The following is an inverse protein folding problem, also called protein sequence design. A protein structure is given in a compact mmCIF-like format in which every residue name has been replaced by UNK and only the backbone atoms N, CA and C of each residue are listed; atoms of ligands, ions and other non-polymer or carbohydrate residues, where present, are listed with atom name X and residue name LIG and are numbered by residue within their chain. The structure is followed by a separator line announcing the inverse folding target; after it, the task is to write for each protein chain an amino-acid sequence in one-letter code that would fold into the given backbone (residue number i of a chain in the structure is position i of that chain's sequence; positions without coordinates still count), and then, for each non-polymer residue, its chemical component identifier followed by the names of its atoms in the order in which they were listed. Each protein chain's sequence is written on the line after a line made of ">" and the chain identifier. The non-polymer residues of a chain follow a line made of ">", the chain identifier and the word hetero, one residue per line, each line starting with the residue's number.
data_IF_246318812097
#
_entry.id   IF_246318812097
#
_cell.length_a   1.000
_cell.length_b   1.000
_cell.length_c   1.000
_cell.angle_alpha   90.00
_cell.angle_beta   90.00
_cell.angle_gamma   90.00
#
_symmetry.space_group_name_H-M   'P 1'
#
loop_
_entity.id
_entity.type
_entity.pdbx_description
1 polymer ?
#
# COMPACT_ATOMS: atom_id res chain seq x y z
N UNK A 1 -8.62 18.86 50.40
CA UNK A 1 -9.74 18.52 49.48
C UNK A 1 -9.77 19.58 48.47
N UNK A 2 -8.93 19.09 46.92
CA UNK A 2 -9.30 18.20 45.60
C UNK A 2 -10.81 18.51 45.15
N UNK A 3 -10.47 18.96 43.90
CA UNK A 3 -10.50 18.15 42.97
C UNK A 3 -9.15 18.51 41.89
N UNK A 4 -8.23 17.55 41.29
CA UNK A 4 -7.86 18.01 40.12
C UNK A 4 -8.34 17.84 38.99
N UNK A 5 -8.43 18.70 38.06
CA UNK A 5 -9.03 18.77 36.76
C UNK A 5 -9.08 17.04 35.75
N UNK A 6 -9.66 16.36 35.87
CA UNK A 6 -9.42 15.09 34.42
C UNK A 6 -8.32 15.43 33.28
N UNK A 7 -7.53 15.16 33.62
CA UNK A 7 -6.29 15.12 32.22
C UNK A 7 -7.26 13.95 31.71
N UNK A 8 -7.84 14.83 29.93
CA UNK A 8 -8.31 13.84 29.18
C UNK A 8 -7.20 12.91 28.76
N UNK A 9 -7.33 11.71 28.22
CA UNK A 9 -7.08 10.80 27.20
C UNK A 9 -7.05 11.30 25.85
N UNK A 10 -5.52 11.67 25.68
CA UNK A 10 -5.22 12.10 24.68
C UNK A 10 -5.01 10.72 23.65
N UNK A 11 -5.76 10.14 23.09
CA UNK A 11 -5.17 9.66 21.86
C UNK A 11 -4.65 9.66 20.88
N UNK A 12 -3.25 8.89 21.82
CA UNK A 12 -2.21 8.98 20.87
C UNK A 12 -1.89 9.07 19.42
N UNK A 13 -1.72 9.96 18.71
CA UNK A 13 -1.71 9.60 16.87
C UNK A 13 -0.51 9.02 16.40
N UNK A 14 -0.87 7.87 15.73
CA UNK A 14 0.48 7.05 15.24
C UNK A 14 0.97 7.63 14.55
N UNK A 15 0.63 8.48 13.63
CA UNK A 15 1.56 9.48 13.00
C UNK A 15 2.29 10.49 13.03
N UNK A 16 3.13 11.17 13.63
CA UNK A 16 3.69 12.27 14.49
C UNK A 16 4.55 13.05 13.28
N UNK A 17 4.72 14.35 13.19
CA UNK A 17 5.48 15.17 13.07
C UNK A 17 6.55 15.10 13.11
N UNK A 18 7.78 15.61 12.38
CA UNK A 18 9.26 15.74 12.87
C UNK A 18 9.50 16.54 13.84
N UNK A 19 8.91 17.77 14.04
CA UNK A 19 9.11 18.70 15.21
C UNK A 19 8.36 18.16 16.51
N UNK A 20 7.49 17.07 16.74
CA UNK A 20 6.74 16.40 18.10
C UNK A 20 8.05 15.44 18.15
N UNK A 21 8.72 14.88 17.58
CA UNK A 21 9.64 13.99 17.91
C UNK A 21 9.47 13.68 19.39
N UNK A 22 10.63 15.06 19.86
CA UNK A 22 11.57 15.03 21.05
C UNK A 22 10.27 14.70 22.29
N UNK A 23 8.84 15.73 22.25
CA UNK A 23 7.88 15.55 22.64
C UNK A 23 6.95 14.48 23.04
N UNK A 24 6.98 13.58 22.33
CA UNK A 24 6.17 11.95 22.00
C UNK A 24 7.34 11.26 21.67
N UNK A 25 8.55 11.52 22.13
CA UNK A 25 9.70 9.58 21.90
C UNK A 25 11.02 10.58 22.97
N UNK A 26 11.43 9.86 23.75
CA UNK A 26 12.51 10.04 24.14
C UNK A 26 13.72 10.00 23.23
N UNK A 27 13.26 9.95 22.01
CA UNK A 27 14.71 10.06 20.78
C UNK A 27 14.67 11.59 20.57
N UNK A 28 15.93 11.91 20.23
CA UNK A 28 16.51 13.29 19.87
C UNK A 28 15.82 13.11 18.26
N UNK A 29 15.33 14.52 17.72
CA UNK A 29 15.66 14.30 16.12
C UNK A 29 16.86 14.02 15.35
N UNK A 30 17.73 13.96 15.52
CA UNK A 30 19.18 13.47 15.80
C UNK A 30 19.05 12.15 15.29
N UNK A 31 18.57 11.37 15.94
CA UNK A 31 18.69 10.05 16.40
C UNK A 31 18.12 9.23 15.23
N UNK A 32 16.52 10.10 15.21
CA UNK A 32 15.56 9.66 14.35
C UNK A 32 16.42 9.98 12.69
N UNK A 33 16.95 11.08 12.57
CA UNK A 33 17.10 11.37 10.92
C UNK A 33 18.75 10.30 10.84
N UNK A 34 19.43 9.92 11.85
CA UNK A 34 20.37 9.29 11.90
C UNK A 34 19.75 7.46 11.49
N UNK A 35 18.87 7.34 11.61
CA UNK A 35 18.30 5.78 11.50
C UNK A 35 17.55 5.65 10.15
N UNK A 36 16.91 7.17 9.56
CA UNK A 36 16.67 7.23 8.36
C UNK A 36 17.87 7.37 7.26
N UNK A 37 18.76 7.79 7.65
CA UNK A 37 19.96 8.03 6.84
C UNK A 37 20.98 6.57 6.69
N UNK A 38 20.72 6.06 7.68
CA UNK A 38 21.17 4.13 7.42
C UNK A 38 20.20 3.34 6.88
N UNK A 39 18.76 3.55 6.63
CA UNK A 39 17.75 3.10 6.10
C UNK A 39 16.90 2.29 6.73
N UNK A 40 17.19 2.31 8.44
CA UNK A 40 16.43 1.39 9.04
C UNK A 40 15.13 1.74 9.23
N UNK A 41 14.54 3.78 9.27
CA UNK A 41 13.55 4.27 9.26
C UNK A 41 13.08 4.54 8.16
N UNK A 42 11.85 4.19 7.42
CA UNK A 42 11.03 5.10 6.14
C UNK A 42 10.79 6.46 7.07
N UNK A 43 10.53 7.56 6.35
CA UNK A 43 9.61 8.45 6.27
C UNK A 43 8.55 8.44 5.68
N UNK A 44 7.56 9.46 6.60
CA UNK A 44 5.97 9.65 5.99
C UNK A 44 5.42 10.34 5.56
N UNK A 45 4.34 10.80 4.75
CA UNK A 45 4.24 11.99 4.65
C UNK A 45 2.60 11.96 4.56
N UNK A 46 1.91 13.35 5.14
CA UNK A 46 0.25 13.79 4.38
C UNK A 46 0.46 13.89 3.04
N UNK A 47 -0.52 12.96 2.77
CA UNK A 47 -0.69 13.79 0.92
C UNK A 47 -2.06 13.88 0.36
N UNK A 48 -2.32 14.78 -0.20
CA UNK A 48 -3.97 15.00 -1.27
C UNK A 48 -3.56 14.63 -2.71
N UNK A 49 -4.11 13.71 -3.01
CA UNK A 49 -3.99 13.69 -4.65
C UNK A 49 -5.46 12.91 -5.25
N UNK A 50 -5.90 13.19 -6.38
CA UNK A 50 -7.00 12.47 -6.85
C UNK A 50 -6.83 11.44 -7.48
N UNK A 51 -5.50 10.83 -8.20
CA UNK A 51 -4.97 10.07 -9.18
C UNK A 51 -4.13 9.12 -8.91
N UNK A 52 -4.44 8.85 -7.87
CA UNK A 52 -2.97 7.53 -7.65
C UNK A 52 -3.39 6.24 -7.88
N UNK A 53 -2.42 5.28 -8.90
CA UNK A 53 -2.91 4.08 -9.13
C UNK A 53 -2.70 3.15 -8.31
N UNK A 54 -3.32 2.09 -8.35
CA UNK A 54 -2.39 1.08 -7.34
C UNK A 54 -1.93 0.65 -7.91
N UNK A 55 -0.83 -0.11 -7.47
CA UNK A 55 0.64 -1.50 -7.67
C UNK A 55 0.58 -3.03 -7.43
N UNK A 56 0.24 -3.94 -8.33
CA UNK A 56 0.55 -5.49 -8.08
C UNK A 56 1.46 -5.36 -9.04
N UNK A 57 2.19 -6.96 -8.56
CA UNK A 57 2.94 -7.59 -9.65
C UNK A 57 1.96 -8.66 -9.80
N UNK A 58 2.29 -8.82 -11.58
CA UNK A 58 2.14 -10.14 -12.00
C UNK A 58 3.24 -10.08 -13.20
N UNK A 59 3.83 -11.65 -12.99
CA UNK A 59 4.64 -12.48 -13.71
C UNK A 59 6.27 -11.67 -13.40
N UNK A 60 6.35 -10.76 -12.30
CA UNK A 60 7.21 -9.75 -11.99
C UNK A 60 7.46 -8.62 -12.82
N UNK A 61 6.10 -8.22 -13.23
CA UNK A 61 5.99 -6.70 -13.97
C UNK A 61 5.07 -6.07 -13.01
N UNK A 62 5.26 -4.62 -12.57
CA UNK A 62 4.37 -3.81 -12.34
C UNK A 62 3.24 -3.59 -12.95
N UNK A 63 2.11 -3.90 -12.44
CA UNK A 63 0.72 -3.59 -13.41
C UNK A 63 -0.46 -2.78 -12.39
N UNK A 64 -0.97 -1.61 -13.02
CA UNK A 64 -2.03 -0.72 -12.28
C UNK A 64 -3.00 -1.47 -12.45
N UNK A 65 -3.93 -1.21 -11.01
CA UNK A 65 -5.09 -2.51 -11.15
C UNK A 65 -6.33 -1.54 -10.99
N UNK A 66 -5.93 -0.77 -10.16
CA UNK A 66 -6.90 0.78 -9.90
C UNK A 66 -6.24 1.85 -9.94
N UNK A 67 -7.44 3.10 -10.37
CA UNK A 67 -7.18 4.25 -10.20
C UNK A 67 -7.88 5.01 -8.51
N UNK A 68 -7.68 5.32 -8.06
CA UNK A 68 -8.39 5.66 -6.83
C UNK A 68 -7.49 7.64 -6.53
N UNK A 69 -8.42 8.60 -5.49
CA UNK A 69 -8.05 9.58 -4.82
C UNK A 69 -7.55 9.31 -3.16
N UNK A 70 -6.85 9.43 -2.68
CA UNK A 70 -6.51 9.81 -1.15
C UNK A 70 -6.16 10.82 -0.82
N UNK A 71 -6.47 10.91 0.62
CA UNK A 71 -6.30 11.94 1.59
C UNK A 71 -5.64 11.64 3.06
N UNK A 72 -4.64 11.19 3.20
CA UNK A 72 -4.11 10.11 4.81
C UNK A 72 -2.25 10.64 4.50
N UNK A 73 -1.85 9.28 5.11
CA UNK A 73 -0.78 9.00 5.25
C UNK A 73 0.15 8.14 4.23
N UNK A 74 1.48 8.39 3.93
CA UNK A 74 1.69 7.60 3.15
C UNK A 74 3.55 7.74 3.26
N UNK A 75 3.75 6.28 3.16
CA UNK A 75 5.10 5.67 3.23
C UNK A 75 6.10 5.95 2.13
N UNK A 76 7.23 6.50 2.46
CA UNK A 76 7.68 7.12 1.32
C UNK A 76 9.39 6.22 1.39
N UNK A 77 9.54 6.02 -0.07
CA UNK A 77 10.76 4.97 -0.14
C UNK A 77 11.83 5.16 0.67
N UNK A 78 13.06 4.15 0.87
CA UNK A 78 14.26 4.61 1.73
C UNK A 78 14.97 6.02 1.05
N UNK A 79 14.94 5.88 -0.01
CA UNK A 79 16.02 6.77 -1.06
C UNK A 79 15.43 8.10 -0.83
N UNK A 80 13.94 8.38 -1.64
CA UNK A 80 13.22 9.17 -1.12
C UNK A 80 12.96 10.15 0.43
N UNK A 81 13.28 9.42 1.38
CA UNK A 81 13.10 9.74 2.66
C UNK A 81 14.99 10.73 3.31
N UNK A 82 15.55 9.56 2.33
CA UNK A 82 17.24 9.98 2.41
C UNK A 82 17.54 11.89 1.80
N UNK A 83 17.10 11.96 0.92
CA UNK A 83 17.07 13.07 -0.02
C UNK A 83 16.39 14.12 1.02
N UNK A 84 15.09 13.37 1.33
CA UNK A 84 13.92 14.52 2.34
C UNK A 84 14.53 15.20 3.20
N UNK A 85 15.28 14.50 4.02
CA UNK A 85 16.28 14.97 5.71
C UNK A 85 17.57 15.48 4.76
N UNK A 86 18.16 15.08 3.88
CA UNK A 86 19.63 15.44 3.65
C UNK A 86 19.15 17.07 3.07
N UNK A 87 18.28 17.09 1.84
CA UNK A 87 18.21 18.87 1.28
C UNK A 87 16.95 19.57 2.08
N UNK A 88 16.44 18.97 3.10
CA UNK A 88 15.43 20.02 3.37
C UNK A 88 14.26 20.33 2.63
N UNK A 89 14.23 19.71 1.58
CA UNK A 89 13.59 20.94 -0.10
C UNK A 89 12.59 19.77 -0.74
N UNK A 90 11.36 20.37 -1.37
CA UNK A 90 10.43 19.23 -1.85
C UNK A 90 11.56 18.72 -2.77
N UNK A 91 10.86 17.43 -2.78
CA UNK A 91 11.33 16.21 -3.63
C UNK A 91 9.76 15.52 -4.01
N UNK A 92 9.93 15.10 -5.22
CA UNK A 92 8.99 14.96 -6.37
C UNK A 92 9.11 13.09 -6.33
N UNK A 93 8.20 12.03 -5.91
CA UNK A 93 8.30 10.79 -5.72
C UNK A 93 7.36 10.03 -6.43
N UNK A 94 7.63 9.41 -7.20
CA UNK A 94 6.43 8.71 -8.66
C UNK A 94 5.61 7.40 -7.73
N UNK A 95 6.55 6.74 -6.24
CA UNK A 95 6.03 5.54 -5.85
C UNK A 95 5.45 5.75 -4.56
N UNK A 96 4.80 5.41 -3.73
CA UNK A 96 4.62 5.54 -2.12
C UNK A 96 3.74 4.29 -1.66
N UNK A 97 3.85 3.97 -0.38
CA UNK A 97 2.76 3.09 -0.04
C UNK A 97 2.04 3.61 0.86
N UNK A 98 0.96 3.35 0.85
CA UNK A 98 -0.47 3.79 1.24
C UNK A 98 -0.70 3.03 2.79
N UNK A 99 -0.74 3.85 3.60
CA UNK A 99 -0.64 3.33 5.02
C UNK A 99 -2.15 2.90 5.81
N UNK A 100 -3.21 4.16 5.34
CA UNK A 100 -4.70 3.96 5.80
C UNK A 100 -5.83 3.89 4.54
N UNK A 101 -5.78 2.61 4.67
CA UNK A 101 -6.21 2.44 3.32
C UNK A 101 -8.20 2.51 3.27
N UNK A 102 -8.58 2.78 4.77
CA UNK A 102 -10.17 3.14 4.54
C UNK A 102 -10.18 4.77 4.39
N UNK A 103 -8.95 5.44 3.66
CA UNK A 103 -8.89 7.15 3.29
C UNK A 103 -9.24 6.38 2.14
N UNK A 104 -9.19 5.10 1.22
CA UNK A 104 -9.12 5.77 -0.53
C UNK A 104 -10.70 5.97 -0.61
N UNK A 105 -10.69 6.65 -1.57
CA UNK A 105 -11.83 6.99 -2.30
C UNK A 105 -11.62 6.90 -3.85
N UNK A 106 -12.83 6.76 -4.54
CA UNK A 106 -13.42 6.99 -6.09
C UNK A 106 -12.50 5.33 -6.67
N UNK A 107 -12.09 4.87 -5.89
CA UNK A 107 -11.57 2.98 -6.67
C UNK A 107 -12.54 2.94 -7.63
N UNK A 108 -11.84 2.84 -8.63
CA UNK A 108 -12.39 2.08 -10.05
C UNK A 108 -10.99 1.85 -11.15
N UNK A 109 -11.61 1.13 -12.09
CA UNK A 109 -11.23 0.80 -12.90
C UNK A 109 -9.78 1.84 -13.84
N UNK A 110 -8.76 1.90 -14.77
CA UNK A 110 -8.22 2.42 -14.96
C UNK A 110 -8.40 3.19 -16.44
N UNK A 111 -9.41 2.52 -17.29
CA UNK A 111 -10.08 2.44 -18.47
C UNK A 111 -11.36 3.74 -17.97
N UNK A 112 -11.94 3.59 -16.59
CA UNK A 112 -12.92 4.33 -15.87
C UNK A 112 -12.78 6.10 -15.85
N UNK A 113 -11.37 5.74 -14.64
CA UNK A 113 -10.77 7.17 -15.08
C UNK A 113 -9.92 7.83 -15.69
N UNK A 114 -9.92 6.99 -16.54
CA UNK A 114 -9.03 7.62 -17.93
C UNK A 114 -9.63 6.78 -19.18
N UNK A 115 -10.85 7.60 -19.76
CA UNK A 115 -11.47 6.86 -21.13
C UNK A 115 -10.84 6.76 -21.74
N UNK A 116 -9.72 7.55 -22.45
CA UNK A 116 -9.50 7.73 -24.11
C UNK A 116 -7.75 7.38 -24.13
N UNK A 117 -7.56 6.04 -23.16
CA UNK A 117 -6.07 5.72 -22.85
C UNK A 117 -5.99 5.04 -23.99
N UNK A 118 -4.78 4.91 -24.99
CA UNK A 118 -4.44 3.97 -26.07
C UNK A 118 -2.88 3.62 -25.48
N UNK A 119 -2.04 4.76 -25.17
CA UNK A 119 -0.65 4.33 -24.56
C UNK A 119 -0.72 4.52 -22.98
N UNK A 120 0.32 3.60 -22.54
CA UNK A 120 0.42 3.97 -20.70
C UNK A 120 1.52 2.95 -20.78
N UNK A 121 3.22 4.15 -19.84
CA UNK A 121 3.81 3.51 -19.66
C UNK A 121 3.89 2.44 -18.40
N UNK A 122 2.60 1.72 -18.18
CA UNK A 122 2.68 0.45 -17.07
C UNK A 122 1.43 -0.25 -17.75
N UNK A 123 1.93 -1.25 -17.78
CA UNK A 123 0.83 -2.32 -17.93
C UNK A 123 -0.50 -2.06 -17.29
N UNK A 124 -1.90 -2.55 -17.36
CA UNK A 124 -3.14 -1.83 -16.69
C UNK A 124 -3.95 -2.82 -17.01
N UNK A 125 -4.54 -3.55 -15.75
CA UNK A 125 -5.88 -4.05 -15.80
C UNK A 125 -6.69 -3.59 -16.49
N UNK A 126 -7.29 -4.37 -17.25
CA UNK A 126 -9.55 -3.82 -17.54
C UNK A 126 -10.07 -3.51 -16.58
N UNK A 127 -9.82 -4.71 -15.47
CA UNK A 127 -11.11 -4.87 -14.56
C UNK A 127 -10.40 -3.98 -13.50
N UNK A 128 -10.58 -3.17 -12.07
CA UNK A 128 -10.30 -3.28 -10.78
C UNK A 128 -10.92 -4.11 -9.88
N UNK A 129 -9.85 -4.51 -9.03
CA UNK A 129 -11.12 -5.19 -8.16
C UNK A 129 -11.93 -4.89 -7.52
N UNK A 130 -12.54 -5.62 -6.80
CA UNK A 130 -14.31 -5.24 -6.50
C UNK A 130 -14.33 -3.91 -5.28
N UNK A 131 -12.76 -4.37 -3.81
CA UNK A 131 -12.50 -3.06 -3.37
C UNK A 131 -11.51 -2.92 -3.32
N UNK A 132 -10.76 -1.90 -2.31
CA UNK A 132 -9.03 -1.32 -2.38
C UNK A 132 -8.41 -2.37 -1.08
N UNK A 133 -7.27 -2.47 -1.59
CA UNK A 133 -6.84 -3.63 -0.28
C UNK A 133 -7.01 -2.98 1.02
N UNK A 134 -7.25 -3.81 2.16
CA UNK A 134 -7.56 -3.75 3.52
C UNK A 134 -6.00 -3.27 4.16
N UNK A 135 -5.10 -3.68 3.69
CA UNK A 135 -3.88 -3.51 4.01
C UNK A 135 -3.13 -2.33 3.45
N UNK A 136 -1.97 -2.01 4.08
CA UNK A 136 -0.85 -0.94 3.44
C UNK A 136 -0.43 -1.68 1.66
N UNK A 137 -0.74 -0.83 0.72
CA UNK A 137 -0.41 -1.31 -0.78
C UNK A 137 0.58 -0.13 -1.57
N UNK A 138 0.84 -0.65 -2.27
CA UNK A 138 2.16 0.29 -3.10
C UNK A 138 1.01 0.83 -3.99
N UNK A 139 1.54 2.14 -4.48
CA UNK A 139 0.64 3.02 -5.40
C UNK A 139 1.63 3.88 -6.50
N UNK A 140 1.28 3.72 -7.83
CA UNK A 140 1.83 4.92 -8.02
C UNK A 140 1.55 6.41 -7.99
N UNK A 141 2.03 7.46 -7.84
CA UNK A 141 1.67 8.52 -7.20
C UNK A 141 1.62 9.74 -8.38
N UNK A 142 0.40 10.06 -9.07
CA UNK A 142 0.30 11.85 -10.15
C UNK A 142 0.27 11.19 -11.50
N UNK A 143 -0.76 9.84 -11.22
CA UNK A 143 -1.35 9.47 -12.91
C UNK A 143 -2.10 10.98 -13.14
N UNK A 144 -1.77 10.99 -14.57
CA UNK A 144 -2.03 12.37 -16.04
C UNK A 144 -2.12 11.98 -17.02
N UNK A 145 -2.90 12.30 -17.68
CA UNK A 145 -2.98 11.88 -19.29
C UNK A 145 -2.40 12.90 -20.29
N UNK A 146 -1.71 12.76 -21.25
CA UNK A 146 -1.10 13.26 -22.22
C UNK A 146 -1.55 13.12 -23.69
N UNK A 147 -2.16 13.68 -24.55
CA UNK A 147 -2.80 13.63 -25.71
C UNK A 147 -0.79 12.82 -26.44
N UNK A 148 -1.23 11.91 -27.26
CA UNK A 148 -0.75 11.00 -28.28
C UNK A 148 -0.63 11.78 -29.29
N UNK A 149 1.16 11.81 -29.96
CA UNK A 149 1.19 11.97 -31.09
C UNK A 149 0.73 12.16 -32.46
N UNK A 150 -0.20 11.22 -32.33
CA UNK A 150 -1.44 11.02 -33.37
C UNK A 150 -2.50 11.97 -33.26
N UNK A 151 -3.08 12.61 -32.21
CA UNK A 151 -4.05 13.05 -31.41
C UNK A 151 -4.06 14.39 -32.14
N UNK A 152 -2.17 15.05 -31.53
CA UNK A 152 -1.84 16.20 -31.44
C UNK A 152 -1.70 16.68 -33.14
N UNK A 153 -1.01 15.61 -33.90
CA UNK A 153 -0.87 15.51 -35.45
C UNK A 153 -2.71 16.03 -36.19
N UNK A 154 -3.13 15.24 -35.51
CA UNK A 154 -4.88 15.26 -36.13
C UNK A 154 -5.31 16.93 -35.63
N UNK A 155 -4.90 17.31 -34.71
CA UNK A 155 -5.49 18.71 -33.78
C UNK A 155 -4.78 19.38 -34.70
N UNK A 156 -3.32 19.97 -35.24
CA UNK A 156 -2.92 20.65 -35.97
C UNK A 156 -3.55 20.81 -37.29
N UNK A 157 -3.54 19.27 -38.03
CA UNK A 157 -4.27 19.44 -39.46
C UNK A 157 -5.39 19.82 -39.62
N UNK A 158 -6.11 19.80 -38.62
CA UNK A 158 -7.74 20.76 -38.39
C UNK A 158 -8.02 21.77 -38.21
N UNK A 159 -6.78 22.33 -37.34
CA UNK A 159 -6.41 23.95 -37.62
C UNK A 159 -5.47 24.37 -38.69
N UNK A 160 -4.87 23.86 -39.40
CA UNK A 160 -4.98 24.19 -40.79
C UNK A 160 -5.67 24.27 -42.04
N UNK A 161 -6.54 22.99 -41.78
CA UNK A 161 -7.76 22.83 -42.94
C UNK A 161 -8.76 23.87 -42.99
N UNK A 162 -8.89 24.39 -41.80
CA UNK A 162 -9.46 25.71 -42.25
C UNK A 162 -9.67 26.56 -43.58
N UNK A 163 -8.29 26.79 -43.61
CA UNK A 163 -7.66 28.03 -44.92
C UNK A 163 -7.84 26.90 -46.02
N UNK A 164 -7.93 25.43 -46.01
CA UNK A 164 -8.47 24.94 -47.45
C UNK A 164 -9.97 24.74 -47.85
N UNK A 165 -9.85 24.26 -49.01
CA UNK A 165 -11.20 23.61 -49.76
C UNK A 165 -11.34 22.21 -49.27
N UNK A 166 -12.83 22.43 -49.07
CA UNK A 166 -13.58 21.38 -48.66
C UNK A 166 -13.30 19.62 -49.28
N UNK A 167 -12.75 19.59 -50.14
CA UNK A 167 -12.45 18.58 -50.75
C UNK A 167 -11.11 18.26 -50.03
N UNK A 168 -9.84 19.02 -49.72
CA UNK A 168 -8.97 19.03 -49.29
C UNK A 168 -8.90 18.77 -47.55
N UNK A 169 -9.85 19.71 -47.25
CA UNK A 169 -10.25 19.60 -45.57
C UNK A 169 -10.59 17.80 -45.23
N UNK A 170 -11.16 16.90 -46.34
CA UNK A 170 -11.96 16.17 -46.46
C UNK A 170 -10.79 14.97 -46.29
N UNK A 171 -10.01 15.57 -47.25
CA UNK A 171 -8.95 14.37 -47.18
C UNK A 171 -7.73 14.24 -46.10
N UNK A 172 -7.36 15.72 -45.47
CA UNK A 172 -6.44 15.88 -44.54
C UNK A 172 -7.33 14.95 -43.35
N UNK A 173 -8.48 15.22 -42.92
CA UNK A 173 -9.10 14.50 -42.06
C UNK A 173 -9.27 13.31 -41.69
N UNK A 174 -8.85 12.40 -43.20
CA UNK A 174 -9.14 10.73 -43.63
C UNK A 174 -7.43 10.81 -42.88
N UNK A 175 -6.62 10.96 -44.00
CA UNK A 175 -5.29 11.07 -42.93
C UNK A 175 -4.53 11.26 -41.96
N UNK A 176 -5.15 12.31 -41.24
CA UNK A 176 -5.02 12.76 -39.60
C UNK A 176 -6.22 13.10 -39.07
N UNK A 177 -6.56 11.64 -38.47
CA UNK A 177 -8.20 11.55 -37.88
C UNK A 177 -7.53 12.43 -36.31
N UNK A 178 -8.59 12.84 -36.09
CA UNK A 178 -9.16 13.92 -34.36
C UNK A 178 -9.26 12.33 -33.66
N UNK A 179 -8.81 11.27 -33.41
CA UNK A 179 -9.34 10.50 -32.01
C UNK A 179 -8.88 11.07 -30.94
N UNK A 180 -9.55 10.96 -29.61
CA UNK A 180 -9.21 11.26 -28.37
C UNK A 180 -7.91 10.41 -27.90
N UNK A 181 -7.09 10.29 -28.39
CA UNK A 181 -6.39 9.22 -27.93
C UNK A 181 -5.00 9.84 -26.86
N UNK A 182 -5.39 9.18 -25.94
CA UNK A 182 -4.30 9.57 -24.77
C UNK A 182 -3.10 8.61 -24.47
N UNK A 183 -2.31 9.20 -23.69
CA UNK A 183 -1.11 8.48 -22.93
C UNK A 183 -1.23 8.70 -21.67
N UNK A 184 -1.08 7.46 -20.74
CA UNK A 184 -1.19 7.50 -19.53
C UNK A 184 0.41 7.85 -18.87
N UNK A 185 0.54 8.14 -18.14
CA UNK A 185 2.03 8.76 -17.54
C UNK A 185 1.64 9.10 -15.88
N UNK A 186 2.82 8.70 -15.45
CA UNK A 186 3.22 8.87 -13.86
C UNK A 186 4.06 9.94 -13.58
N UNK A 187 3.23 11.22 -13.50
CA UNK A 187 4.15 12.24 -13.07
C UNK A 187 4.68 12.44 -11.66
N UNK A 188 4.35 11.68 -11.01
CA UNK A 188 4.93 11.88 -9.14
C UNK A 188 3.96 12.74 -8.44
N UNK A 189 4.54 13.06 -7.26
CA UNK A 189 3.48 14.20 -6.41
C UNK A 189 4.67 14.64 -5.53
N UNK A 190 4.85 16.18 -5.58
CA UNK A 190 5.89 16.90 -4.40
C UNK A 190 5.60 16.30 -3.22
N UNK A 191 6.51 16.59 -2.34
CA UNK A 191 6.46 15.69 -0.86
C UNK A 191 7.12 17.13 -0.69
N UNK A 192 6.46 17.86 0.71
CA UNK A 192 6.91 19.42 1.30
C UNK A 192 7.45 18.80 2.71
N UNK A 193 8.57 19.48 3.17
CA UNK A 193 9.56 18.65 4.23
C UNK A 193 7.96 19.31 5.22
N UNK A 194 7.07 19.96 5.49
CA UNK A 194 6.26 20.19 6.58
C UNK A 194 5.07 19.45 6.36
N UNK A 195 4.90 18.66 5.41
CA UNK A 195 3.99 17.31 5.70
C UNK A 195 4.66 15.66 5.93
N UNK A 196 6.00 16.15 5.93
CA UNK A 196 6.76 15.01 6.78
C UNK A 196 6.12 14.53 8.21
N UNK A 197 6.22 13.24 8.39
CA UNK A 197 5.99 12.35 9.79
C UNK A 197 6.78 11.47 9.69
N UNK A 198 6.72 10.48 10.81
CA UNK A 198 7.52 9.80 11.27
C UNK A 198 5.76 8.61 11.99
N UNK A 199 6.25 7.35 11.35
CA UNK A 199 5.05 6.11 12.04
C UNK A 199 5.69 5.83 13.54
N UNK A 200 4.91 6.26 14.92
CA UNK A 200 5.40 5.47 15.74
C UNK A 200 5.95 3.90 16.05
N UNK A 201 4.65 3.51 14.99
CA UNK A 201 5.01 1.69 15.09
C UNK A 201 6.33 1.69 14.92
N UNK A 202 6.87 2.16 13.71
CA UNK A 202 8.39 1.99 13.36
C UNK A 202 8.96 2.55 13.77
N UNK A 203 9.65 3.98 14.41
CA UNK A 203 9.91 3.90 15.92
C UNK A 203 9.97 3.13 17.26
N UNK A 204 9.26 2.73 17.53
CA UNK A 204 9.27 1.19 18.63
C UNK A 204 9.99 0.13 17.69
N UNK A 205 9.71 -0.36 16.45
CA UNK A 205 10.84 -1.12 15.91
C UNK A 205 11.74 -1.19 15.99
N UNK A 206 12.40 0.03 15.50
CA UNK A 206 13.60 0.67 15.40
C UNK A 206 14.53 0.64 16.51
N UNK A 207 13.46 0.75 17.67
CA UNK A 207 14.62 1.69 19.00
C UNK A 207 13.89 0.82 20.22
N UNK A 208 12.71 0.36 20.06
CA UNK A 208 12.18 -0.15 21.42
C UNK A 208 10.65 0.21 21.66
N UNK A 209 10.11 -0.42 22.34
CA UNK A 209 8.59 0.27 23.31
C UNK A 209 8.82 1.10 23.86
N UNK A 210 9.95 0.95 24.84
CA UNK A 210 10.19 1.77 25.86
C UNK A 210 10.49 3.50 25.64
N UNK A 211 10.29 3.59 24.28
CA UNK A 211 11.24 4.76 23.11
C UNK A 211 9.51 6.02 23.77
N UNK A 212 8.55 5.29 23.91
CA UNK A 212 7.56 6.22 23.65
C UNK A 212 7.02 7.27 24.80
N UNK A 213 7.28 8.33 24.23
CA UNK A 213 6.47 8.89 26.02
C UNK A 213 5.19 9.12 26.32
N UNK A 214 4.50 8.34 27.47
CA UNK A 214 3.27 8.57 27.89
C UNK A 214 2.76 7.11 27.98
N UNK A 215 3.11 5.95 27.79
CA UNK A 215 2.88 5.05 28.22
C UNK A 215 3.00 4.64 29.91
N UNK A 216 2.28 5.22 30.83
CA UNK A 216 2.10 5.05 31.84
C UNK A 216 0.92 3.99 31.49
N UNK A 217 1.29 2.67 31.86
CA UNK A 217 0.34 1.53 32.04
C UNK A 217 -1.21 1.47 32.17
N UNK A 218 -1.92 1.48 30.98
CA UNK A 218 -3.15 0.71 30.68
C UNK A 218 -3.36 0.08 29.90
N UNK A 219 -3.45 -1.16 30.78
CA UNK A 219 -4.50 -2.32 29.51
C UNK A 219 -5.54 -3.00 30.30
N UNK A 220 -6.26 -3.28 30.90
CA UNK A 220 -7.20 -3.47 29.42
C UNK A 220 -8.41 -2.67 29.58
N UNK A 221 -9.34 -2.51 29.05
CA UNK A 221 -11.06 -2.53 28.47
C UNK A 221 -11.53 -0.70 28.15
N UNK A 222 -11.75 -0.13 27.22
CA UNK A 222 -12.47 0.29 26.27
C UNK A 222 -12.93 0.06 24.81
N UNK A 223 -13.44 -1.23 24.99
CA UNK A 223 -15.09 -1.33 23.90
C UNK A 223 -14.29 -0.89 22.46
N UNK A 224 -13.51 -1.82 21.77
CA UNK A 224 -13.46 -1.56 20.18
C UNK A 224 -15.00 -1.92 20.29
N UNK A 225 -15.87 -0.87 18.93
CA UNK A 225 -16.46 -1.57 18.23
C UNK A 225 -16.18 -2.33 16.87
N UNK A 226 -16.74 -3.65 16.86
CA UNK A 226 -16.22 -4.58 16.64
C UNK A 226 -16.66 -4.62 14.81
N UNK A 227 -15.08 -4.57 14.37
CA UNK A 227 -15.28 -6.21 13.18
C UNK A 227 -13.72 -5.50 12.57
N UNK A 228 -12.52 -5.58 13.33
CA UNK A 228 -11.66 -5.92 12.60
C UNK A 228 -10.74 -6.93 13.35
N UNK A 229 -10.96 -7.81 12.88
CA UNK A 229 -9.84 -9.07 13.75
C UNK A 229 -8.57 -9.07 13.15
N UNK A 230 -7.58 -7.95 13.87
CA UNK A 230 -6.63 -7.89 14.15
C UNK A 230 -5.92 -9.01 14.43
N UNK A 231 -5.37 -10.17 13.61
CA UNK A 231 -4.23 -11.02 13.49
C UNK A 231 -3.61 -10.69 13.90
N UNK A 232 -2.57 -11.27 15.34
CA UNK A 232 -1.30 -10.86 15.36
C UNK A 232 -0.12 -11.63 15.28
N UNK A 233 -0.63 -12.06 13.57
CA UNK A 233 0.76 -12.52 12.73
C UNK A 233 1.13 -11.21 11.78
N UNK A 234 2.43 -10.72 12.88
CA UNK A 234 2.90 -10.33 11.59
C UNK A 234 3.60 -10.76 10.54
N UNK A 235 3.87 -11.42 10.59
CA UNK A 235 4.05 -11.96 8.99
C UNK A 235 3.32 -12.19 8.00
N UNK A 236 2.97 -11.51 6.42
CA UNK A 236 2.28 -11.47 5.49
C UNK A 236 1.94 -12.72 5.17
N UNK A 237 2.53 -13.60 4.74
CA UNK A 237 2.53 -15.02 4.28
C UNK A 237 1.85 -15.52 5.76
N UNK A 238 2.08 -15.55 7.20
CA UNK A 238 1.03 -16.36 7.89
C UNK A 238 -0.31 -16.30 7.86
N UNK A 239 -0.59 -14.53 7.53
CA UNK A 239 -2.08 -13.98 7.36
C UNK A 239 -2.77 -14.38 5.90
N UNK A 240 -1.96 -15.10 5.36
CA UNK A 240 -2.63 -15.65 3.96
C UNK A 240 -2.88 -17.07 4.50
N UNK A 241 -2.01 -17.83 4.98
CA UNK A 241 -2.13 -19.16 5.27
C UNK A 241 -3.43 -19.02 6.44
N UNK A 242 -3.04 -18.10 7.50
CA UNK A 242 -4.32 -18.00 8.09
C UNK A 242 -5.75 -18.37 7.77
N UNK A 243 -6.37 -17.36 7.18
CA UNK A 243 -7.15 -17.38 5.91
C UNK A 243 -7.60 -18.79 5.67
N UNK A 244 -6.57 -19.36 4.46
CA UNK A 244 -6.75 -20.64 4.08
C UNK A 244 -7.09 -22.13 5.22
N UNK A 245 -6.45 -21.60 6.30
CA UNK A 245 -6.90 -22.82 7.10
C UNK A 245 -7.95 -22.49 8.35
N UNK A 246 -8.66 -21.03 7.74
CA UNK A 246 -10.07 -21.06 8.91
C UNK A 246 -11.02 -21.65 7.75
N UNK A 247 -10.92 -21.33 6.37
CA UNK A 247 -11.51 -22.27 6.01
C UNK A 247 -11.50 -23.77 5.38
N UNK A 248 -9.91 -23.92 5.07
CA UNK A 248 -9.64 -25.45 5.58
C UNK A 248 -8.80 -25.57 6.48
N UNK A 249 -9.49 -26.26 7.57
CA UNK A 249 -9.01 -26.38 9.13
C UNK A 249 -7.96 -27.25 8.91
N UNK A 250 -7.58 -28.60 8.05
CA UNK A 250 -6.74 -30.03 8.35
C UNK A 250 -6.34 -29.18 6.99
N UNK A 251 -6.07 -28.48 5.90
CA UNK A 251 -5.56 -28.60 4.84
C UNK A 251 -4.16 -28.80 5.12
N UNK A 252 -3.18 -29.63 4.65
CA UNK A 252 -1.96 -29.94 4.73
C UNK A 252 -1.09 -28.98 3.96
N UNK A 253 0.53 -28.84 4.45
CA UNK A 253 1.39 -27.94 4.51
C UNK A 253 1.60 -27.16 2.83
N UNK A 254 1.52 -28.86 2.14
CA UNK A 254 1.68 -29.08 0.68
C UNK A 254 0.44 -28.67 -0.61
N UNK A 255 -0.66 -29.05 0.32
CA UNK A 255 -2.15 -28.57 -0.10
C UNK A 255 -1.84 -27.03 -0.57
N UNK A 256 -1.88 -25.97 0.81
CA UNK A 256 -1.72 -24.60 1.36
C UNK A 256 -0.94 -24.09 0.24
N UNK A 257 0.29 -24.79 -0.01
CA UNK A 257 1.28 -24.31 -1.05
C UNK A 257 1.09 -23.95 -2.23
N UNK A 258 0.39 -25.57 -2.89
CA UNK A 258 -0.37 -26.14 -4.43
C UNK A 258 -1.48 -24.68 -4.49
N UNK A 259 -2.43 -24.76 -3.57
CA UNK A 259 -3.36 -23.77 -3.55
C UNK A 259 -3.06 -22.47 -4.01
N UNK A 260 -1.70 -21.31 -3.09
CA UNK A 260 -1.47 -20.09 -3.27
C UNK A 260 -0.62 -20.18 -4.46
N UNK A 261 -0.03 -21.48 -4.82
CA UNK A 261 0.97 -21.58 -6.09
C UNK A 261 -0.46 -21.12 -7.22
N UNK A 262 -1.72 -22.21 -7.65
CA UNK A 262 -2.59 -21.84 -8.43
C UNK A 262 -3.07 -20.93 -8.70
N UNK A 263 -3.62 -19.95 -7.39
CA UNK A 263 -4.12 -18.68 -7.06
C UNK A 263 -3.09 -17.73 -7.80
N UNK A 264 -2.20 -17.64 -7.16
CA UNK A 264 -0.99 -16.66 -7.94
C UNK A 264 -0.13 -16.83 -9.28
N UNK A 265 -0.60 -17.84 -9.86
CA UNK A 265 -0.55 -17.88 -11.21
C UNK A 265 -2.01 -18.03 -12.40
N UNK A 266 -3.08 -17.46 -11.64
CA UNK A 266 -4.08 -17.75 -12.14
C UNK A 266 -4.41 -16.00 -12.49
N UNK A 267 -5.16 -16.04 -13.75
CA UNK A 267 -6.28 -14.83 -14.27
C UNK A 267 -7.19 -14.00 -13.07
N UNK A 268 -8.03 -15.10 -12.09
CA UNK A 268 -9.15 -14.86 -11.26
C UNK A 268 -8.31 -14.48 -10.02
N UNK A 269 -9.57 -13.84 -9.27
CA UNK A 269 -9.46 -12.98 -8.53
C UNK A 269 -9.02 -13.76 -7.47
N UNK A 270 -7.65 -12.93 -6.40
CA UNK A 270 -7.37 -14.25 -5.64
C UNK A 270 -8.27 -14.24 -3.96
N UNK A 271 -8.17 -15.07 -3.81
CA UNK A 271 -9.63 -15.99 -2.82
C UNK A 271 -8.54 -16.23 -1.29
N UNK A 272 -7.37 -15.77 -1.11
CA UNK A 272 -6.67 -15.77 0.41
C UNK A 272 -5.38 -14.84 0.10
N UNK A 273 -4.25 -14.42 -1.18
CA UNK A 273 -3.75 -13.71 -1.52
C UNK A 273 -4.49 -11.91 -1.98
N UNK A 274 -5.61 -11.85 -1.23
CA UNK A 274 -6.16 -10.85 -1.72
C UNK A 274 -5.44 -9.54 -1.43
N UNK A 275 -4.51 -9.45 -0.91
CA UNK A 275 -3.84 -8.22 -0.54
C UNK A 275 -2.58 -8.30 -1.90
N UNK A 276 -2.30 -9.35 -2.61
CA UNK A 276 -1.51 -9.35 -3.78
C UNK A 276 -0.01 -9.25 -3.34
N UNK A 277 0.21 -9.59 -2.08
CA UNK A 277 1.35 -10.02 -1.48
C UNK A 277 2.42 -11.29 -2.15
N UNK A 278 1.97 -11.74 -2.48
CA UNK A 278 2.95 -13.01 -2.99
C UNK A 278 3.55 -12.60 -4.44
N UNK A 279 4.37 -12.19 -5.03
CA UNK A 279 5.02 -11.89 -6.08
C UNK A 279 5.24 -13.44 -6.83
N UNK A 280 6.13 -14.04 -6.51
CA UNK A 280 5.93 -15.23 -7.07
C UNK A 280 6.14 -16.81 -6.61
N UNK A 281 5.35 -18.20 -6.54
CA UNK A 281 5.73 -18.96 -6.35
C UNK A 281 5.83 -20.55 -7.05
N UNK A 282 7.20 -21.43 -6.79
CA UNK A 282 7.35 -22.26 -7.68
C UNK A 282 7.29 -23.24 -7.03
N UNK A 283 7.71 -24.74 -6.95
CA UNK A 283 7.46 -25.94 -6.92
C UNK A 283 8.30 -25.61 -4.81
N UNK A 284 8.99 -24.66 -5.11
CA UNK A 284 10.20 -24.73 -3.92
C UNK A 284 10.85 -23.63 -3.04
N UNK A 285 10.14 -22.48 -3.89
CA UNK A 285 10.54 -20.95 -3.66
C UNK A 285 9.04 -19.75 -3.64
N UNK A 286 8.77 -19.04 -2.82
CA UNK A 286 7.87 -18.10 -2.43
C UNK A 286 8.64 -16.78 -2.69
N UNK A 287 8.16 -16.07 -3.18
CA UNK A 287 8.46 -14.83 -3.00
C UNK A 287 7.56 -13.36 -2.53
N UNK A 288 8.07 -12.52 -2.39
CA UNK A 288 6.79 -11.56 -1.53
C UNK A 288 7.34 -10.32 -1.49
N UNK A 289 6.75 -9.33 -1.51
CA UNK A 289 7.47 -7.92 -0.96
C UNK A 289 7.22 -7.61 0.14
N UNK A 290 8.37 -7.76 1.19
CA UNK A 290 8.16 -7.07 2.53
C UNK A 290 7.64 -6.06 2.76
N UNK A 291 7.30 -5.61 3.99
CA UNK A 291 6.64 -4.49 3.99
C UNK A 291 7.90 -2.88 4.32
N UNK A 292 8.83 -3.64 4.40
CA UNK A 292 10.43 -3.05 4.09
C UNK A 292 10.37 -2.52 2.43
N UNK A 293 9.58 -3.23 1.27
CA UNK A 293 9.79 -2.79 0.13
C UNK A 293 10.78 -3.80 -0.72
N UNK A 294 11.43 -4.70 0.60
CA UNK A 294 12.85 -5.62 -0.30
C UNK A 294 12.15 -7.09 -0.55
N UNK A 295 12.22 -7.60 -1.59
CA UNK A 295 11.81 -8.67 -1.88
C UNK A 295 12.50 -9.88 -0.72
N UNK A 296 11.51 -10.59 -0.32
CA UNK A 296 11.76 -11.39 0.85
C UNK A 296 11.59 -13.00 -0.12
N UNK A 297 11.83 -13.95 0.39
CA UNK A 297 12.15 -15.43 -0.09
C UNK A 297 11.80 -16.19 1.07
N UNK A 298 11.46 -17.29 0.42
CA UNK A 298 11.73 -18.46 1.70
C UNK A 298 11.13 -19.80 0.91
N UNK A 299 11.89 -20.62 1.39
CA UNK A 299 11.48 -22.02 0.81
C UNK A 299 10.72 -22.68 0.97
N UNK A 300 9.93 -24.10 0.87
CA UNK A 300 9.12 -24.77 0.79
C UNK A 300 9.37 -25.67 1.96
N UNK A 301 10.54 -25.55 2.45
CA UNK A 301 11.22 -26.68 3.78
C UNK A 301 10.92 -25.29 4.72
N UNK A 302 11.13 -24.20 4.55
CA UNK A 302 10.95 -23.02 6.06
C UNK A 302 9.52 -22.75 5.87
N UNK A 303 8.22 -22.40 5.07
CA UNK A 303 7.38 -22.40 4.96
C UNK A 303 6.26 -23.45 5.65
N UNK A 304 6.71 -24.76 5.38
CA UNK A 304 6.13 -26.31 5.84
C UNK A 304 6.14 -26.29 6.99
N UNK A 305 7.59 -25.59 7.49
CA UNK A 305 8.33 -26.09 8.89
C UNK A 305 8.02 -25.16 9.62
N UNK A 306 7.41 -23.57 9.65
CA UNK A 306 8.13 -22.64 10.67
C UNK A 306 6.64 -21.83 10.22
N UNK A 307 6.56 -21.63 8.79
CA UNK A 307 5.35 -20.69 8.99
C UNK A 307 3.77 -21.40 8.83
N UNK A 308 3.85 -22.17 8.08
CA UNK A 308 2.59 -23.08 8.78
C UNK A 308 2.14 -23.54 10.27
N UNK A 309 2.95 -24.33 10.76
CA UNK A 309 3.16 -24.43 12.06
C UNK A 309 3.28 -23.41 12.60
N UNK A 310 3.67 -21.95 12.95
CA UNK A 310 3.85 -20.98 13.46
C UNK A 310 1.87 -20.69 13.80
N UNK A 311 1.40 -20.76 12.61
CA UNK A 311 -0.04 -20.38 12.41
C UNK A 311 -0.68 -21.25 13.30
N UNK A 312 -0.62 -22.38 12.58
CA UNK A 312 -0.97 -23.61 13.64
C UNK A 312 -1.04 -23.54 15.08
N UNK A 313 -0.23 -23.16 15.45
CA UNK A 313 -0.02 -23.04 17.04
C UNK A 313 -0.51 -21.46 17.28
N UNK A 314 -0.78 -20.36 16.64
CA UNK A 314 -1.57 -19.53 17.02
C UNK A 314 -3.04 -19.83 17.12
N UNK A 315 -3.41 -20.22 16.39
CA UNK A 315 -4.73 -21.19 16.39
C UNK A 315 -5.25 -22.00 17.41
N UNK A 316 -4.18 -22.28 17.53
CA UNK A 316 -4.59 -23.33 19.02
C UNK A 316 -4.41 -22.59 20.19
N UNK A 317 -3.63 -21.69 20.42
CA UNK A 317 -4.04 -20.64 21.35
C UNK A 317 -4.70 -19.62 21.56
N UNK A 318 -5.35 -18.94 20.15
CA UNK A 318 -6.72 -18.68 20.56
C UNK A 318 -7.73 -19.40 20.95
N UNK A 319 -7.69 -20.46 20.21
CA UNK A 319 -8.90 -21.52 20.48
C UNK A 319 -9.24 -21.81 22.30
N UNK A 320 -7.99 -21.91 22.74
CA UNK A 320 -7.49 -22.42 24.33
C UNK A 320 -7.98 -21.04 24.65
N UNK A 321 -7.61 -20.05 24.71
CA UNK A 321 -8.21 -18.73 25.70
C UNK A 321 -10.00 -19.01 25.51
N UNK A 322 -10.53 -18.79 24.27
CA UNK A 322 -11.72 -18.83 23.91
C UNK A 322 -12.47 -19.46 24.89
N UNK A 323 -11.74 -21.16 24.51
CA UNK A 323 -11.98 -22.16 25.78
C UNK A 323 -12.23 -21.70 27.65
N UNK A 324 -11.31 -21.21 27.55
CA UNK A 324 -10.75 -20.86 29.32
C UNK A 324 -11.89 -19.58 29.49
N UNK A 325 -12.14 -18.59 28.66
CA UNK A 325 -12.96 -17.31 28.99
C UNK A 325 -14.25 -17.65 29.09
N UNK A 326 -14.78 -19.12 28.19
CA UNK A 326 -15.85 -19.40 28.44
C UNK A 326 -15.88 -20.55 29.52
N UNK A 327 -15.55 -21.27 30.17
CA UNK A 327 -15.24 -22.28 31.70
C UNK A 327 -15.16 -21.07 32.89
N UNK A 328 -15.62 -20.03 32.79
CA UNK A 328 -15.50 -18.87 34.21
C UNK A 328 -17.01 -19.15 35.09
N UNK A 329 -17.92 -19.72 34.27
CA UNK A 329 -19.53 -19.70 34.34
C UNK A 329 -19.85 -21.07 34.69
N UNK A 330 -19.35 -21.62 35.94
CA UNK A 330 -20.43 -22.68 36.70
C UNK A 330 -20.34 -22.17 38.61
#
# INVERSE_FOLDING_TARGET
>A
MMIQGQRGNEVQRRFIRLDEIEQKTTMTKGDVFAAIEQGQLPLCAGIEADNLGALTSKDGQKVLCAAFGYFGVVRLLSDVSKRLIFTQSNQTTNTVIVLEPDEVKGWRAIADAFPNLEESQYQYSKNAPSNPPEMAFAACAGLKTQATLQNNLGKLAKVFSYALSEEQRTEIKSQYPEVPSERLLVSGITIEPHALRVDLEDVQRVFGRDVIRGESQCLPNHIEKQHQTRLPLLHPIEQIIYRVLMDQPNAKSNHIWNLLRQECNSDEEPIYDIDALIESITPTTLTWIGRDETEKSMSYDSFRRNTVNGVRRFIRAENAQTNTANGLTV
#
